data_IF_917592759417
#
_entry.id   IF_917592759417
#
_cell.length_a   1.000
_cell.length_b   1.000
_cell.length_c   1.000
_cell.angle_alpha   90.00
_cell.angle_beta   90.00
_cell.angle_gamma   90.00
#
_symmetry.space_group_name_H-M   'P 1'
#
loop_
_entity.id
_entity.type
_entity.pdbx_description
1 polymer ?
#
# COMPACT_ATOMS: atom_id res chain seq x y z
N UNK A 1 15.71 -6.66 11.19
CA UNK A 1 16.68 -5.75 10.40
C UNK A 1 15.82 -4.54 9.60
N UNK A 2 16.23 -3.52 8.62
CA UNK A 2 15.18 -2.30 8.46
C UNK A 2 15.46 -1.99 6.86
N UNK A 3 14.32 -2.88 6.25
CA UNK A 3 14.12 -2.73 5.03
C UNK A 3 13.59 -1.56 4.41
N UNK A 4 13.43 -0.29 4.93
CA UNK A 4 12.66 1.10 4.89
C UNK A 4 13.95 1.99 4.09
N UNK A 5 13.46 2.28 2.97
CA UNK A 5 14.39 2.95 1.52
C UNK A 5 13.85 2.86 -0.01
N UNK A 6 14.64 3.80 -0.58
CA UNK A 6 14.69 3.02 -1.87
C UNK A 6 15.72 2.40 -2.49
N UNK A 7 15.06 1.34 -3.59
CA UNK A 7 15.35 0.32 -3.70
C UNK A 7 15.67 0.00 -5.50
N UNK A 8 16.66 0.26 -6.19
CA UNK A 8 17.27 0.08 -7.80
C UNK A 8 16.61 -1.51 -7.65
N UNK A 9 15.35 -1.45 -8.77
CA UNK A 9 15.47 -3.17 -9.13
C UNK A 9 15.46 -3.39 -10.46
N UNK A 10 15.42 -4.63 -10.68
CA UNK A 10 15.50 -5.14 -11.96
C UNK A 10 13.87 -5.12 -12.79
N UNK A 11 13.21 -4.78 -12.46
CA UNK A 11 11.62 -4.81 -12.19
C UNK A 11 11.00 -3.21 -12.78
N UNK A 12 11.41 -2.46 -11.43
CA UNK A 12 11.12 -1.09 -11.37
C UNK A 12 11.48 -0.22 -10.05
N UNK A 13 12.04 0.78 -10.05
CA UNK A 13 12.56 1.80 -8.83
C UNK A 13 11.17 1.20 -7.63
N UNK A 14 11.76 0.98 -6.74
CA UNK A 14 11.31 0.40 -5.48
C UNK A 14 11.32 1.43 -4.47
N UNK A 15 9.82 1.40 -3.57
CA UNK A 15 10.24 2.53 -2.20
C UNK A 15 9.38 1.48 -1.27
N UNK A 16 9.66 1.11 -0.27
CA UNK A 16 9.77 0.07 1.00
C UNK A 16 9.76 1.00 2.48
N UNK A 17 8.80 1.30 2.95
CA UNK A 17 8.68 1.65 4.60
C UNK A 17 8.64 0.11 4.98
N UNK A 18 9.16 0.24 6.26
CA UNK A 18 8.81 -0.96 7.48
C UNK A 18 8.44 -0.35 8.72
N UNK A 19 7.60 -0.56 9.32
CA UNK A 19 6.95 -0.72 10.81
C UNK A 19 6.50 -1.55 11.33
N UNK A 20 7.63 -1.96 12.25
CA UNK A 20 7.66 -3.20 13.06
C UNK A 20 7.98 -4.50 12.23
N UNK A 21 7.12 -5.60 12.15
CA UNK A 21 7.27 -6.57 10.88
C UNK A 21 6.44 -6.06 9.49
N UNK A 22 5.11 -5.18 9.75
CA UNK A 22 4.80 -4.85 8.31
C UNK A 22 5.96 -3.72 7.85
N UNK A 23 5.87 -4.39 5.92
CA UNK A 23 6.59 -3.08 5.23
C UNK A 23 4.95 -3.10 4.40
N UNK A 24 5.23 -1.64 3.61
CA UNK A 24 4.44 -1.58 2.75
C UNK A 24 5.74 -1.13 1.94
N UNK A 25 5.04 -0.86 0.32
CA UNK A 25 5.41 0.05 -0.62
C UNK A 25 5.02 0.32 -1.71
N UNK A 26 5.67 0.76 -2.99
CA UNK A 26 5.22 1.23 -4.08
C UNK A 26 6.73 1.19 -5.11
N UNK A 27 6.11 0.65 -6.43
CA UNK A 27 7.29 0.76 -7.54
C UNK A 27 6.84 1.47 -9.03
N UNK A 28 7.65 2.10 -9.67
CA UNK A 28 7.14 2.98 -10.79
C UNK A 28 6.54 2.49 -11.79
N UNK A 29 6.02 1.42 -12.03
CA UNK A 29 5.79 0.40 -12.73
C UNK A 29 4.05 0.43 -12.49
N UNK A 30 3.59 0.45 -13.32
CA UNK A 30 1.39 0.47 -12.70
C UNK A 30 1.16 0.85 -11.89
N UNK A 31 1.86 2.06 -11.19
CA UNK A 31 0.72 2.75 -9.95
C UNK A 31 1.41 1.35 -8.71
N UNK A 32 1.91 0.24 -9.01
CA UNK A 32 2.30 -0.69 -8.36
C UNK A 32 2.39 -0.35 -6.81
N UNK A 33 1.88 -1.74 -6.30
CA UNK A 33 1.86 -1.49 -4.68
C UNK A 33 2.27 -2.41 -4.09
N UNK A 34 3.01 -2.34 -2.81
CA UNK A 34 2.89 -3.82 -2.45
C UNK A 34 2.45 -3.60 -0.85
N UNK A 35 2.39 -4.60 -0.09
CA UNK A 35 2.54 -4.94 1.23
C UNK A 35 2.94 -6.41 1.45
N UNK A 36 3.75 -6.66 2.99
CA UNK A 36 4.35 -7.90 3.05
C UNK A 36 4.20 -7.70 5.05
N UNK A 37 4.79 -9.07 5.41
CA UNK A 37 5.47 -9.29 6.44
C UNK A 37 7.06 -9.87 6.46
N UNK A 38 7.65 -9.01 7.08
CA UNK A 38 8.97 -9.46 7.29
C UNK A 38 9.61 -9.70 8.80
N UNK A 39 10.00 -11.36 8.20
CA UNK A 39 10.48 -12.32 9.40
C UNK A 39 11.72 -12.37 9.09
N UNK A 40 12.62 -11.76 9.93
CA UNK A 40 14.16 -11.82 9.96
C UNK A 40 15.12 -11.22 8.77
N UNK A 41 14.83 -11.61 7.90
CA UNK A 41 15.74 -10.77 6.48
C UNK A 41 14.61 -11.46 5.14
N UNK A 42 13.04 -12.27 5.62
CA UNK A 42 12.33 -12.59 4.08
C UNK A 42 11.28 -11.69 4.44
N UNK A 43 10.97 -11.15 3.45
CA UNK A 43 9.48 -10.50 3.23
C UNK A 43 8.85 -11.22 2.30
N UNK A 44 7.54 -10.96 2.90
CA UNK A 44 6.62 -12.35 2.19
C UNK A 44 5.36 -11.44 1.84
N UNK A 45 4.68 -11.33 0.61
CA UNK A 45 3.18 -10.53 0.91
C UNK A 45 2.40 -10.69 -0.80
N UNK A 46 1.72 -9.50 -1.13
CA UNK A 46 1.03 -9.06 -2.25
C UNK A 46 1.69 -7.84 -2.65
N UNK A 47 1.80 -8.10 -3.90
CA UNK A 47 1.73 -6.65 -4.72
C UNK A 47 0.46 -6.66 -6.02
N UNK A 48 0.16 -5.41 -5.93
CA UNK A 48 -1.13 -5.38 -6.50
C UNK A 48 -0.44 -3.71 -7.74
N UNK A 49 -1.06 -3.87 -9.08
CA UNK A 49 -0.82 -2.94 -10.01
C UNK A 49 -2.00 -2.78 -10.93
N UNK A 50 -2.03 -0.90 -10.77
CA UNK A 50 -3.39 -0.17 -11.71
C UNK A 50 -2.96 0.21 -12.92
N UNK A 51 -2.74 -0.77 -13.87
CA UNK A 51 -2.16 -0.51 -15.51
C UNK A 51 -2.70 0.57 -15.94
N UNK A 52 -4.22 0.32 -16.10
CA UNK A 52 -5.53 0.74 -16.60
C UNK A 52 -5.88 2.06 -15.87
N UNK A 53 -5.86 2.30 -14.96
CA UNK A 53 -6.98 2.75 -14.56
C UNK A 53 -6.70 3.32 -13.31
N UNK A 54 -6.10 4.74 -12.50
CA UNK A 54 -5.73 4.84 -11.19
C UNK A 54 -6.79 3.90 -10.11
N UNK A 55 -6.56 3.80 -9.05
CA UNK A 55 -7.31 2.55 -8.14
C UNK A 55 -8.09 1.27 -8.49
N UNK A 56 -8.06 0.97 -10.10
CA UNK A 56 -8.66 -0.67 -10.45
C UNK A 56 -7.23 -1.65 -9.93
N UNK A 57 -6.81 -1.85 -9.13
CA UNK A 57 -5.99 -3.39 -9.33
C UNK A 57 -6.12 -4.22 -10.13
N UNK A 58 -5.86 -4.61 -11.31
CA UNK A 58 -6.34 -5.11 -12.60
C UNK A 58 -5.10 -6.14 -12.36
N UNK A 59 -4.06 -6.30 -12.12
CA UNK A 59 -3.28 -7.23 -11.63
C UNK A 59 -2.70 -7.80 -10.47
N UNK A 60 -2.75 -8.80 -9.57
CA UNK A 60 -2.17 -8.66 -8.50
C UNK A 60 -0.90 -9.84 -8.33
N UNK A 61 -0.24 -10.30 -7.16
CA UNK A 61 -0.11 -11.84 -6.94
C UNK A 61 1.14 -11.39 -5.83
N UNK A 62 1.89 -12.48 -5.70
CA UNK A 62 3.09 -12.99 -4.26
C UNK A 62 4.07 -12.45 -4.70
N UNK A 63 4.68 -12.19 -3.41
CA UNK A 63 6.35 -12.24 -4.22
C UNK A 63 7.08 -12.53 -2.26
N UNK A 64 8.05 -12.72 -2.34
CA UNK A 64 9.13 -13.05 -1.69
C UNK A 64 10.65 -12.68 -1.75
N UNK A 65 11.22 -11.78 -0.94
CA UNK A 65 12.35 -11.30 -0.97
C UNK A 65 12.96 -11.91 0.05
N UNK A 66 14.75 -11.70 -0.10
CA UNK A 66 15.24 -12.49 0.92
C UNK A 66 16.27 -11.49 1.26
N UNK A 67 16.64 -10.14 1.89
CA UNK A 67 17.60 -9.14 1.93
C UNK A 67 18.62 -9.52 2.68
N UNK A 68 19.91 -9.05 2.53
CA UNK A 68 21.22 -9.33 2.36
C UNK A 68 21.47 -7.58 3.95
N UNK A 69 22.63 -8.91 4.43
CA UNK A 69 23.31 -7.39 5.41
C UNK A 69 23.80 -6.45 4.07
N UNK A 70 24.52 -6.57 2.85
CA UNK A 70 24.88 -5.42 1.91
C UNK A 70 24.20 -4.69 1.38
N UNK A 71 22.88 -4.48 1.73
CA UNK A 71 22.15 -3.87 1.38
C UNK A 71 21.03 -4.33 -0.63
N UNK A 72 21.33 -5.49 -0.62
CA UNK A 72 20.44 -5.63 -1.43
C UNK A 72 19.62 -6.96 -1.19
N UNK A 73 18.48 -7.27 -2.22
CA UNK A 73 17.94 -8.48 -2.03
C UNK A 73 17.78 -9.29 -3.09
N UNK A 74 17.33 -10.67 -3.22
CA UNK A 74 17.04 -11.18 -3.92
C UNK A 74 15.64 -12.43 -3.58
N UNK A 75 14.93 -12.93 -4.36
CA UNK A 75 13.21 -13.35 -4.70
C UNK A 75 12.87 -13.28 -5.72
N UNK A 76 11.60 -13.71 -5.75
CA UNK A 76 10.60 -13.95 -6.73
C UNK A 76 9.25 -13.14 -6.66
N UNK A 77 8.48 -12.49 -7.98
CA UNK A 77 7.18 -12.53 -7.84
C UNK A 77 6.38 -13.70 -8.55
N UNK A 78 5.20 -13.70 -8.57
CA UNK A 78 4.43 -14.48 -9.35
C UNK A 78 2.51 -13.74 -9.15
N UNK A 79 2.12 -13.60 -10.57
CA UNK A 79 0.62 -13.81 -10.53
C UNK A 79 -0.42 -14.16 -9.61
N UNK A 80 -1.37 -13.79 -8.87
CA UNK A 80 -2.30 -14.76 -7.96
C UNK A 80 -1.53 -15.40 -7.09
N UNK A 81 -1.70 -16.59 -6.44
CA UNK A 81 -1.30 -17.05 -5.29
C UNK A 81 0.13 -17.92 -6.08
N UNK A 82 0.77 -17.20 -6.78
CA UNK A 82 2.04 -18.03 -7.07
C UNK A 82 3.15 -16.56 -6.66
N UNK A 83 4.14 -17.53 -6.31
CA UNK A 83 5.57 -16.88 -5.77
C UNK A 83 6.25 -16.57 -6.55
N UNK A 84 6.42 -17.66 -7.96
CA UNK A 84 7.51 -18.02 -8.96
C UNK A 84 7.09 -17.37 -9.99
N UNK A 85 5.77 -17.89 -10.79
CA UNK A 85 5.74 -17.55 -12.06
C UNK A 85 6.00 -16.57 -13.27
N UNK A 86 6.23 -15.14 -12.20
CA UNK A 86 6.55 -13.76 -12.82
C UNK A 86 7.93 -13.96 -13.18
N UNK A 87 8.72 -14.72 -12.62
CA UNK A 87 9.99 -14.76 -12.58
C UNK A 87 11.11 -13.66 -11.21
N UNK A 88 11.94 -13.40 -11.60
CA UNK A 88 13.04 -13.23 -10.12
C UNK A 88 13.21 -11.62 -10.03
N UNK A 89 12.90 -11.39 -8.88
CA UNK A 89 12.91 -10.22 -8.46
C UNK A 89 14.19 -9.57 -7.43
N UNK A 90 15.15 -8.91 -7.98
CA UNK A 90 16.12 -8.38 -7.17
C UNK A 90 16.31 -7.02 -7.04
N UNK A 91 17.22 -6.55 -6.17
CA UNK A 91 17.25 -5.07 -5.56
C UNK A 91 18.27 -4.80 -4.94
N UNK A 92 19.07 -3.30 -4.90
CA UNK A 92 20.21 -2.54 -4.25
C UNK A 92 19.32 -1.28 -3.69
N UNK A 93 19.74 -1.09 -2.28
CA UNK A 93 19.35 0.10 -1.88
C UNK A 93 20.17 1.20 -2.59
N UNK A 94 19.63 2.17 -2.85
CA UNK A 94 20.15 3.12 -3.18
C UNK A 94 20.30 4.62 -2.65
N UNK A 95 18.70 4.94 -1.56
CA UNK A 95 18.98 5.81 -1.12
C UNK A 95 17.61 6.13 0.43
N UNK A 96 17.21 7.01 1.02
CA UNK A 96 16.48 7.17 1.94
C UNK A 96 15.39 7.33 1.17
N UNK A 97 14.13 7.28 1.86
CA UNK A 97 12.85 7.30 1.24
C UNK A 97 12.43 8.99 0.68
N UNK A 98 13.06 9.13 1.66
CA UNK A 98 12.72 11.73 1.80
C UNK A 98 13.17 11.82 0.38
N UNK A 99 13.86 11.50 0.17
CA UNK A 99 14.62 12.20 -1.30
C UNK A 99 14.11 12.00 -2.06
N UNK A 100 12.84 11.32 -2.84
CA UNK A 100 11.86 11.24 -3.54
C UNK A 100 10.47 10.79 -3.18
N UNK A 101 10.25 11.05 -2.34
CA UNK A 101 9.34 11.79 -1.44
C UNK A 101 8.82 12.88 -1.55
N UNK A 102 9.77 13.90 -1.67
CA UNK A 102 9.69 15.09 -1.51
C UNK A 102 9.51 15.48 -2.85
N UNK A 103 9.22 15.04 -4.15
CA UNK A 103 8.66 15.43 -5.38
C UNK A 103 7.75 16.17 -5.92
N UNK A 104 6.67 15.10 -5.02
CA UNK A 104 5.35 15.59 -5.05
C UNK A 104 4.66 15.76 -4.02
N UNK A 105 3.91 17.22 -4.53
CA UNK A 105 3.09 17.56 -3.04
C UNK A 105 2.03 16.91 -2.96
N UNK A 106 1.70 16.31 -1.89
CA UNK A 106 0.30 15.56 -1.38
C UNK A 106 -0.35 16.14 -0.57
N UNK A 107 -1.59 16.09 -0.31
CA UNK A 107 -2.52 16.57 0.84
C UNK A 107 -1.68 15.60 1.64
N UNK A 108 -1.56 16.22 3.22
CA UNK A 108 -1.29 15.28 4.45
C UNK A 108 -2.35 14.69 4.66
N UNK A 109 -2.26 12.95 4.36
CA UNK A 109 -3.88 11.66 5.11
C UNK A 109 -3.58 12.18 6.14
N UNK A 110 -2.22 12.19 7.24
CA UNK A 110 -2.14 11.75 8.40
C UNK A 110 -3.04 12.46 9.75
N UNK A 111 -3.92 11.39 10.17
CA UNK A 111 -4.37 12.01 11.32
C UNK A 111 -5.58 10.44 11.63
N UNK A 112 -6.74 11.36 12.52
CA UNK A 112 -7.66 10.86 12.80
C UNK A 112 -8.99 11.18 12.24
N UNK A 113 -9.90 10.27 11.92
CA UNK A 113 -11.05 10.60 10.74
C UNK A 113 -12.31 9.76 11.12
N UNK A 114 -13.36 11.02 10.92
CA UNK A 114 -14.85 10.50 11.60
C UNK A 114 -15.31 9.93 10.07
N UNK A 115 -15.72 8.75 9.95
CA UNK A 115 -16.02 8.37 8.42
C UNK A 115 -17.39 7.55 8.67
N UNK A 116 -17.83 7.08 7.15
CA UNK A 116 -19.10 6.56 7.47
C UNK A 116 -19.25 5.03 7.61
N UNK A 117 -17.92 4.91 8.11
CA UNK A 117 -17.35 3.06 8.43
C UNK A 117 -16.62 2.94 10.00
N UNK A 118 -17.44 4.20 10.56
CA UNK A 118 -16.27 4.94 12.17
C UNK A 118 -15.13 5.36 12.19
N UNK A 119 -14.60 5.20 13.32
CA UNK A 119 -13.09 5.99 12.98
C UNK A 119 -11.88 5.59 12.07
N UNK A 120 -11.19 6.17 11.70
CA UNK A 120 -10.20 6.17 10.75
C UNK A 120 -9.08 5.99 11.01
N UNK A 121 -8.20 6.04 11.45
CA UNK A 121 -6.61 6.19 11.39
C UNK A 121 -5.66 5.89 10.10
N UNK A 122 -5.01 7.37 9.38
CA UNK A 122 -4.47 7.29 8.43
C UNK A 122 -3.37 7.44 8.95
N UNK A 123 -1.97 7.17 8.88
CA UNK A 123 -0.34 6.96 8.38
C UNK A 123 0.04 7.20 7.15
N UNK A 124 0.72 9.16 7.24
CA UNK A 124 1.23 9.04 5.60
C UNK A 124 2.87 9.19 5.73
N UNK A 125 3.99 8.45 5.06
CA UNK A 125 5.15 9.20 4.86
C UNK A 125 5.17 8.93 3.13
N UNK A 126 5.20 10.22 2.63
CA UNK A 126 6.05 10.61 1.61
C UNK A 126 4.33 10.27 0.48
N UNK A 127 4.43 9.49 -0.32
CA UNK A 127 2.75 8.69 -0.98
C UNK A 127 2.48 7.54 -0.43
N UNK A 128 3.27 7.29 0.53
CA UNK A 128 2.58 5.68 1.11
C UNK A 128 1.37 5.91 2.44
N UNK A 129 0.24 5.73 2.03
CA UNK A 129 -0.67 5.59 2.86
C UNK A 129 -1.08 4.14 3.82
N UNK A 130 -0.93 4.54 4.96
CA UNK A 130 -1.25 2.80 5.63
C UNK A 130 -3.00 3.49 6.70
N UNK A 131 -3.14 3.07 7.13
CA UNK A 131 -4.58 3.29 8.28
C UNK A 131 -4.79 2.15 8.47
N UNK A 132 -6.05 2.18 9.68
CA UNK A 132 -6.70 1.03 10.37
C UNK A 132 -8.17 1.57 10.42
N UNK A 133 -9.53 1.39 10.15
CA UNK A 133 -10.40 1.46 10.58
C UNK A 133 -11.50 0.59 11.34
N UNK A 134 -12.09 1.07 12.20
CA UNK A 134 -13.08 0.33 13.32
C UNK A 134 -13.81 -0.53 12.35
N UNK A 135 -14.55 -0.27 11.61
CA UNK A 135 -15.47 -1.18 11.27
C UNK A 135 -15.01 -2.23 10.69
N UNK A 136 -15.34 -3.83 11.32
CA UNK A 136 -14.61 -5.25 11.20
C UNK A 136 -13.14 -5.34 11.08
N UNK A 137 -12.55 -4.69 12.15
CA UNK A 137 -11.01 -4.61 12.30
C UNK A 137 -10.21 -4.20 10.71
N UNK A 138 -10.70 -3.02 10.44
CA UNK A 138 -10.70 -3.09 8.37
C UNK A 138 -9.10 -2.15 8.60
N UNK A 139 -8.82 -2.70 7.77
CA UNK A 139 -6.82 -1.84 7.40
C UNK A 139 -7.13 -1.65 6.15
N UNK A 140 -5.61 -0.50 5.80
CA UNK A 140 -5.94 0.23 4.30
C UNK A 140 -4.27 0.72 4.28
N UNK A 141 -3.81 -0.39 2.77
CA UNK A 141 -2.84 -0.07 2.18
C UNK A 141 -3.12 1.10 1.05
N UNK A 142 -2.15 2.29 0.97
CA UNK A 142 -3.17 2.86 0.01
C UNK A 142 -1.92 3.88 -0.33
N UNK A 143 -1.91 4.58 -1.75
CA UNK A 143 -0.85 5.53 -2.44
C UNK A 143 -1.60 6.67 -2.74
N UNK A 144 -0.75 8.09 -2.34
CA UNK A 144 -1.49 9.59 -2.29
C UNK A 144 -1.05 10.05 -3.63
N UNK A 145 -1.60 10.44 -4.39
CA UNK A 145 -1.07 11.48 -5.75
C UNK A 145 -1.72 12.69 -5.64
N UNK A 146 -1.52 13.79 -5.36
CA UNK A 146 -1.82 15.10 -5.29
C UNK A 146 -3.15 14.85 -4.22
N UNK A 147 -4.24 15.07 -4.28
CA UNK A 147 -5.41 14.96 -3.44
C UNK A 147 -6.11 13.42 -3.62
N UNK A 148 -5.31 12.50 -4.34
CA UNK A 148 -6.45 11.14 -4.56
C UNK A 148 -5.48 9.98 -3.75
N UNK A 149 -5.93 9.70 -2.76
CA UNK A 149 -5.52 8.01 -2.36
C UNK A 149 -6.35 7.20 -3.18
N UNK A 150 -5.08 6.19 -3.45
CA UNK A 150 -6.00 5.05 -4.37
C UNK A 150 -5.58 3.57 -3.89
N UNK A 151 -6.37 2.49 -3.04
CA UNK A 151 -5.31 1.49 -2.40
C UNK A 151 -6.79 0.57 -2.10
N UNK A 152 -6.56 -0.50 -1.21
CA UNK A 152 -7.14 -1.63 -0.86
C UNK A 152 -7.52 -1.29 0.38
N UNK A 153 -8.63 -2.35 1.02
CA UNK A 153 -8.71 -2.25 2.13
C UNK A 153 -9.36 -3.69 2.83
N UNK A 154 -8.99 -3.80 3.81
CA UNK A 154 -9.20 -5.31 4.29
C UNK A 154 -9.97 -5.26 5.94
N UNK A 155 -10.99 -6.53 5.73
CA UNK A 155 -11.88 -6.79 6.88
C UNK A 155 -11.34 -8.26 7.52
N UNK A 156 -12.35 -8.30 8.54
CA UNK A 156 -12.56 -9.72 8.63
C UNK A 156 -11.15 -10.73 9.21
N UNK A 157 -9.95 -10.32 9.96
CA UNK A 157 -8.75 -10.65 10.50
C UNK A 157 -8.98 -11.95 10.64
N UNK A 158 -8.75 -12.90 10.21
CA UNK A 158 -8.56 -14.67 10.58
C UNK A 158 -7.29 -14.39 12.04
N UNK A 159 -7.60 -15.24 13.02
CA UNK A 159 -6.47 -15.76 13.87
C UNK A 159 -5.35 -16.14 13.43
N UNK A 160 -5.29 -16.06 11.79
CA UNK A 160 -3.70 -16.60 11.14
C UNK A 160 -3.12 -15.44 10.74
N UNK A 161 -3.90 -14.02 10.78
CA UNK A 161 -3.49 -12.26 10.01
C UNK A 161 -4.19 -12.60 8.73
N UNK A 162 -4.88 -13.79 8.09
CA UNK A 162 -5.80 -13.38 6.91
C UNK A 162 -6.65 -12.74 6.49
N UNK A 163 -7.26 -11.75 6.07
CA UNK A 163 -8.57 -10.81 5.42
C UNK A 163 -9.17 -12.04 4.52
N UNK A 164 -10.60 -12.32 5.17
CA UNK A 164 -11.48 -12.85 4.70
C UNK A 164 -11.80 -11.70 3.62
N UNK A 165 -12.10 -10.63 3.74
CA UNK A 165 -12.80 -9.76 2.86
C UNK A 165 -12.05 -8.28 2.16
N UNK A 166 -11.93 -8.15 1.19
CA UNK A 166 -10.86 -7.20 0.37
C UNK A 166 -11.58 -6.66 -0.68
N UNK A 167 -11.27 -5.35 -0.56
CA UNK A 167 -11.27 -4.67 -2.16
C UNK A 167 -10.63 -3.29 -2.47
N UNK A 168 -11.31 -2.61 -3.27
CA UNK A 168 -10.33 -1.36 -3.74
C UNK A 168 -11.03 0.01 -3.43
N UNK A 169 -10.75 0.90 -2.91
CA UNK A 169 -10.80 2.24 -2.10
C UNK A 169 -10.19 3.42 -3.47
N UNK A 170 -11.01 4.31 -3.75
CA UNK A 170 -10.46 5.68 -3.90
C UNK A 170 -11.38 7.06 -3.21
N UNK A 171 -10.26 7.66 -2.31
CA UNK A 171 -10.64 8.47 -1.72
C UNK A 171 -9.60 10.19 -2.36
N UNK A 172 -10.82 11.00 -2.75
CA UNK A 172 -10.60 12.70 -2.83
C UNK A 172 -10.52 13.38 -1.81
N UNK A 173 -9.24 13.72 -1.07
CA UNK A 173 -9.00 14.66 -0.06
C UNK A 173 -9.43 16.03 -0.92
N UNK A 174 -9.74 17.04 0.09
CA UNK A 174 -10.21 18.61 0.04
C UNK A 174 -9.13 18.99 -0.01
N UNK A 175 -8.72 20.22 -0.24
CA UNK A 175 -7.82 20.97 -0.53
C UNK A 175 -7.06 21.64 0.85
N UNK A 176 -8.01 21.56 1.88
CA UNK A 176 -7.67 22.53 3.12
C UNK A 176 -7.09 20.63 3.98
N UNK A 177 -7.59 19.87 3.72
CA UNK A 177 -7.37 18.61 4.39
C UNK A 177 -7.52 18.19 5.44
N UNK A 178 -9.05 18.46 5.32
CA UNK A 178 -9.99 18.47 6.36
C UNK A 178 -11.10 17.22 6.24
N UNK A 179 -11.27 16.69 4.78
CA UNK A 179 -12.39 16.09 4.59
C UNK A 179 -12.22 15.31 3.40
N UNK A 180 -12.55 14.17 3.27
CA UNK A 180 -12.58 13.69 2.12
C UNK A 180 -13.76 12.63 1.69
N UNK A 181 -13.82 12.76 -0.07
CA UNK A 181 -14.79 12.11 -0.89
C UNK A 181 -14.46 10.81 -1.22
N UNK A 182 -15.44 9.73 -1.24
CA UNK A 182 -14.53 8.53 -1.71
C UNK A 182 -15.78 7.62 -1.95
N UNK A 183 -14.81 6.26 -2.55
CA UNK A 183 -16.09 5.25 -3.25
C UNK A 183 -14.56 3.78 -2.53
N UNK A 184 -15.59 2.90 -2.58
CA UNK A 184 -15.21 1.58 -2.23
C UNK A 184 -15.86 0.34 -2.84
N UNK A 185 -14.94 -0.57 -3.68
CA UNK A 185 -15.94 -1.85 -3.40
C UNK A 185 -15.30 -3.22 -3.49
N UNK A 186 -16.09 -4.44 -3.57
CA UNK A 186 -14.86 -5.55 -3.53
C UNK A 186 -14.31 -6.01 -4.80
N UNK A 187 -12.91 -6.82 -4.67
CA UNK A 187 -11.90 -7.41 -5.48
C UNK A 187 -11.24 -5.97 -5.67
N UNK A 188 -11.43 -5.92 -7.44
CA UNK A 188 -10.85 -5.02 -8.45
C UNK A 188 -11.53 -3.66 -8.86
N UNK A 189 -12.70 -3.84 -8.00
CA UNK A 189 -14.10 -2.33 -8.36
C UNK A 189 -13.67 -1.81 -7.12
N UNK A 190 -13.98 -0.39 -7.08
CA UNK A 190 -13.60 0.76 -6.35
C UNK A 190 -14.58 1.32 -5.94
N UNK A 191 -15.65 0.95 -6.67
CA UNK A 191 -17.41 1.23 -6.27
C UNK A 191 -18.29 0.61 -6.52
N UNK A 192 -18.17 -0.60 -6.50
CA UNK A 192 -19.74 -1.38 -6.55
C UNK A 192 -20.28 -1.52 -4.90
N UNK A 193 -19.44 -1.35 -3.83
CA UNK A 193 -19.94 -1.64 -2.08
C UNK A 193 -19.96 0.09 -1.54
N UNK A 194 -19.77 0.96 -2.25
CA UNK A 194 -20.70 2.18 -2.02
C UNK A 194 -19.64 3.59 -1.87
N UNK A 195 -20.22 4.52 -0.85
CA UNK A 195 -19.70 5.58 -0.50
C UNK A 195 -18.44 5.73 0.75
N UNK A 196 -17.33 6.17 0.56
CA UNK A 196 -16.44 6.49 1.68
C UNK A 196 -16.53 7.65 1.88
N UNK A 197 -17.02 8.48 2.65
CA UNK A 197 -16.44 9.99 3.11
C UNK A 197 -15.95 9.89 4.19
N UNK A 198 -15.32 11.45 4.20
CA UNK A 198 -14.90 11.73 5.91
C UNK A 198 -14.50 12.73 6.50
N UNK A 199 -14.45 13.44 7.88
CA UNK A 199 -13.77 14.42 7.94
C UNK A 199 -12.68 14.07 9.06
N UNK A 200 -12.07 14.95 9.29
CA UNK A 200 -10.36 15.22 10.14
C UNK A 200 -11.30 15.29 11.24
N UNK A 201 -10.85 14.39 12.34
CA UNK A 201 -10.92 14.78 13.63
C UNK A 201 -9.77 15.96 14.34
N UNK A 202 -9.74 17.03 14.71
CA UNK A 202 -9.33 18.01 15.35
C UNK A 202 -8.35 17.60 16.78
#
# INVERSE_FOLDING_TARGET
MNVTGTWDTNYARLYLEQKSSTVVGRYDKNNGILEGVLEGNILIGDWYESRFKLGSFDTNGNFRLTFSPNNTFTGSRGLNESFTNEGVWTGKKVGTLSEFANQIETIDTTGTWNTNFNLMTLRQTGFNVSGEFDFNNGRIVAVIYTDTMTGNWYQDINKDGTYETKGTLIMKFSKDGNSFKGTWGYGESPSNGGLWNGTRLT
#
